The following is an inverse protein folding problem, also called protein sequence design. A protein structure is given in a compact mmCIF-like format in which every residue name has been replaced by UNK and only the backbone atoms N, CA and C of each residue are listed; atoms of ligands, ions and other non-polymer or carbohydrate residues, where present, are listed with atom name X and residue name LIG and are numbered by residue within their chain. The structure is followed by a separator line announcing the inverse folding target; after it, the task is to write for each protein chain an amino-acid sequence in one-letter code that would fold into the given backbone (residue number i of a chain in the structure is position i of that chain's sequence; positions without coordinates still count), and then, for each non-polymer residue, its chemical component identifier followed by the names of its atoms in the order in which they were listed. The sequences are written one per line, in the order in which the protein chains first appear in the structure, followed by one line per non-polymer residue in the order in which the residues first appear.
data_IF_510217281452
#
_entry.id   IF_510217281452
#
_cell.length_a   1.000
_cell.length_b   1.000
_cell.length_c   1.000
_cell.angle_alpha   90.00
_cell.angle_beta   90.00
_cell.angle_gamma   90.00
#
_symmetry.space_group_name_H-M   'P 1'
#
loop_
_entity.id
_entity.type
_entity.pdbx_description
1 polymer ?
#
# COMPACT_ATOMS: atom_id res chain seq x y z
N UNK A 1 12.95 -8.96 -21.77
CA UNK A 1 14.10 -7.99 -21.81
C UNK A 1 15.31 -8.41 -22.32
N UNK A 2 15.60 -9.62 -21.35
CA UNK A 2 17.16 -10.57 -22.11
C UNK A 2 17.36 -11.22 -23.08
N UNK A 3 16.03 -11.24 -23.78
CA UNK A 3 15.92 -11.87 -25.17
C UNK A 3 15.27 -11.08 -26.55
N UNK A 4 15.37 -9.96 -26.05
CA UNK A 4 15.13 -8.88 -27.07
C UNK A 4 16.80 -8.10 -26.87
N UNK A 5 17.49 -7.93 -26.00
CA UNK A 5 19.21 -7.74 -25.63
C UNK A 5 19.56 -8.74 -27.01
N UNK A 6 19.41 -10.28 -26.77
CA UNK A 6 20.20 -10.70 -27.15
C UNK A 6 19.84 -11.25 -29.03
N UNK A 7 18.65 -10.93 -29.00
CA UNK A 7 18.05 -10.18 -30.57
C UNK A 7 18.82 -9.05 -31.33
N UNK A 8 18.75 -8.24 -30.75
CA UNK A 8 19.39 -7.05 -31.39
C UNK A 8 20.58 -7.39 -31.29
N UNK A 9 21.43 -8.24 -30.50
CA UNK A 9 22.76 -8.67 -30.71
C UNK A 9 22.73 -9.28 -32.16
N UNK A 10 22.34 -10.59 -32.33
CA UNK A 10 21.65 -11.37 -33.46
C UNK A 10 21.53 -10.73 -34.71
N UNK A 11 20.68 -9.48 -34.72
CA UNK A 11 20.23 -9.00 -35.98
C UNK A 11 21.32 -7.61 -36.29
N UNK A 12 21.65 -6.96 -35.77
CA UNK A 12 23.36 -6.46 -35.62
C UNK A 12 24.09 -7.20 -36.63
N UNK A 13 24.40 -8.55 -36.14
CA UNK A 13 25.45 -9.33 -36.34
C UNK A 13 25.19 -10.12 -38.05
N UNK A 14 23.77 -10.12 -38.13
CA UNK A 14 23.39 -10.55 -39.69
C UNK A 14 23.23 -9.59 -40.89
N UNK A 15 22.81 -8.14 -40.00
CA UNK A 15 22.67 -7.27 -41.17
C UNK A 15 23.70 -6.11 -41.50
N UNK A 16 24.76 -6.50 -40.25
CA UNK A 16 26.34 -5.89 -40.42
C UNK A 16 26.97 -5.87 -42.00
N UNK A 17 27.06 -6.81 -42.86
CA UNK A 17 27.02 -6.67 -44.02
C UNK A 17 26.77 -5.85 -45.35
N UNK A 18 25.47 -5.44 -44.57
CA UNK A 18 24.25 -4.81 -45.66
C UNK A 18 23.95 -5.24 -46.84
N UNK A 19 24.19 -6.82 -46.73
CA UNK A 19 23.39 -7.33 -47.74
C UNK A 19 22.15 -8.36 -47.15
N UNK A 20 21.82 -8.64 -46.09
CA UNK A 20 20.61 -9.45 -45.83
C UNK A 20 19.69 -8.44 -44.91
N UNK A 21 18.40 -8.93 -45.11
CA UNK A 21 17.55 -8.30 -43.25
C UNK A 21 17.09 -9.77 -43.01
N UNK A 22 17.15 -9.24 -41.03
CA UNK A 22 17.04 -10.29 -40.29
C UNK A 22 15.86 -10.34 -40.07
N UNK A 23 14.45 -10.27 -40.71
CA UNK A 23 13.34 -10.42 -40.82
C UNK A 23 12.63 -11.02 -39.70
N UNK A 24 12.77 -12.56 -39.79
CA UNK A 24 12.80 -13.70 -38.81
C UNK A 24 12.87 -13.04 -37.44
N UNK A 25 14.13 -12.38 -37.01
CA UNK A 25 14.61 -12.03 -35.76
C UNK A 25 14.03 -10.71 -35.63
N UNK A 26 13.83 -10.17 -36.17
CA UNK A 26 13.00 -8.59 -36.21
C UNK A 26 11.58 -9.28 -35.42
N UNK A 27 10.93 -9.62 -36.28
CA UNK A 27 9.58 -10.46 -35.83
C UNK A 27 9.39 -10.84 -34.50
N UNK A 28 10.40 -11.75 -34.31
CA UNK A 28 10.94 -12.30 -32.78
C UNK A 28 11.25 -11.47 -31.84
N UNK A 29 11.67 -10.28 -32.20
CA UNK A 29 11.76 -9.30 -31.35
C UNK A 29 10.81 -8.08 -31.07
N UNK A 30 10.08 -8.06 -32.24
CA UNK A 30 8.92 -7.38 -32.17
C UNK A 30 7.41 -7.96 -31.12
N UNK A 31 7.73 -9.67 -31.28
CA UNK A 31 7.12 -10.02 -30.15
C UNK A 31 7.03 -9.98 -29.03
N UNK A 32 8.63 -10.20 -28.81
CA UNK A 32 9.14 -10.16 -27.19
C UNK A 32 9.04 -8.88 -26.53
N UNK A 33 8.85 -7.85 -27.68
CA UNK A 33 8.71 -6.38 -27.18
C UNK A 33 7.28 -6.34 -26.81
N UNK A 34 6.37 -6.99 -27.73
CA UNK A 34 4.92 -6.83 -27.17
C UNK A 34 4.51 -7.44 -26.16
N UNK A 35 5.46 -8.71 -25.90
CA UNK A 35 4.88 -9.22 -24.88
C UNK A 35 5.57 -8.19 -23.97
N UNK A 36 7.09 -8.10 -23.64
CA UNK A 36 7.08 -6.95 -22.81
C UNK A 36 6.42 -5.91 -22.31
N UNK A 37 5.41 -5.39 -22.89
CA UNK A 37 4.65 -4.23 -22.58
C UNK A 37 3.46 -4.33 -22.20
N UNK A 38 2.61 -5.83 -22.36
CA UNK A 38 1.63 -6.44 -21.15
C UNK A 38 2.29 -6.13 -19.65
N UNK A 39 3.48 -6.16 -19.35
CA UNK A 39 3.79 -6.55 -17.71
C UNK A 39 4.18 -5.22 -17.51
N UNK A 40 5.03 -4.05 -17.67
CA UNK A 40 5.20 -3.14 -17.56
C UNK A 40 4.90 -1.89 -18.89
N UNK A 41 5.21 -0.36 -18.58
CA UNK A 41 4.80 0.13 -19.39
C UNK A 41 6.42 0.63 -20.03
N UNK A 42 6.50 0.79 -21.33
CA UNK A 42 7.62 0.82 -22.13
C UNK A 42 7.63 1.74 -22.99
N UNK A 43 8.82 2.32 -23.78
CA UNK A 43 8.87 3.24 -24.65
C UNK A 43 9.79 2.40 -25.61
N UNK A 44 9.67 2.70 -26.64
CA UNK A 44 11.38 2.21 -27.13
C UNK A 44 11.18 2.81 -28.86
N UNK A 45 12.19 2.74 -29.30
CA UNK A 45 13.05 3.32 -30.80
C UNK A 45 14.07 2.21 -31.41
N UNK A 46 13.88 2.51 -32.59
CA UNK A 46 15.53 1.73 -32.91
C UNK A 46 16.22 3.07 -33.14
N UNK A 47 17.66 2.53 -32.95
CA UNK A 47 19.05 3.74 -32.98
C UNK A 47 19.84 3.12 -34.58
N UNK A 48 20.46 4.33 -34.87
CA UNK A 48 21.10 4.27 -36.17
C UNK A 48 21.74 2.87 -36.67
N UNK A 49 22.30 2.17 -35.36
CA UNK A 49 23.15 0.88 -35.65
C UNK A 49 21.34 -0.86 -35.82
N UNK A 50 20.40 0.32 -35.83
CA UNK A 50 19.37 -0.71 -35.61
C UNK A 50 18.94 -1.75 -34.71
N UNK A 51 19.56 -1.70 -33.84
CA UNK A 51 19.15 -1.99 -32.19
C UNK A 51 18.04 -1.35 -31.76
N UNK A 52 17.26 -2.09 -31.42
CA UNK A 52 15.80 -1.44 -30.38
C UNK A 52 16.31 -0.77 -28.98
N UNK A 53 16.48 0.19 -28.35
CA UNK A 53 16.52 0.87 -27.38
C UNK A 53 14.84 0.65 -26.82
N UNK A 54 15.06 0.12 -25.62
CA UNK A 54 14.02 0.32 -24.59
C UNK A 54 14.04 0.77 -23.38
N UNK A 55 12.94 1.60 -23.02
CA UNK A 55 12.97 2.25 -21.52
C UNK A 55 11.78 1.78 -20.67
N UNK A 56 11.76 1.81 -19.73
CA UNK A 56 10.31 1.41 -19.22
C UNK A 56 10.20 1.76 -17.56
N UNK A 57 9.16 2.20 -17.17
CA UNK A 57 8.86 2.92 -16.82
C UNK A 57 10.26 4.54 -16.28
N UNK A 58 10.44 5.01 -17.42
CA UNK A 58 11.12 6.37 -17.45
C UNK A 58 13.13 5.57 -17.07
N UNK A 59 13.05 4.53 -17.19
CA UNK A 59 14.42 3.74 -17.10
C UNK A 59 14.83 3.19 -18.15
N UNK A 60 16.17 3.55 -18.77
CA UNK A 60 16.33 2.80 -20.11
C UNK A 60 16.55 0.83 -19.73
N UNK A 61 16.17 0.57 -19.84
CA UNK A 61 15.90 -1.13 -19.69
C UNK A 61 16.81 -1.83 -20.54
N UNK A 62 16.88 -1.74 -21.93
CA UNK A 62 17.46 -2.49 -23.05
C UNK A 62 18.08 -1.08 -23.56
N UNK A 63 19.50 -0.88 -23.78
CA UNK A 63 20.20 -0.56 -24.37
C UNK A 63 21.32 -1.17 -25.32
N UNK A 64 21.99 -0.51 -26.46
CA UNK A 64 23.18 -1.10 -27.34
C UNK A 64 24.35 -1.97 -26.60
N UNK A 65 24.43 -1.96 -25.48
CA UNK A 65 25.95 -1.95 -24.66
C UNK A 65 25.06 -3.10 -23.26
N UNK A 66 24.22 -2.62 -22.77
CA UNK A 66 23.88 -3.12 -21.20
C UNK A 66 22.10 -3.63 -21.64
N UNK A 67 22.05 -4.77 -20.76
CA UNK A 67 20.72 -4.54 -20.10
C UNK A 67 20.45 -4.24 -18.34
N UNK A 68 19.24 -3.16 -18.06
CA UNK A 68 19.53 -3.19 -16.88
C UNK A 68 18.99 -4.10 -15.99
N UNK A 69 19.32 -4.72 -15.21
CA UNK A 69 18.58 -5.58 -14.58
C UNK A 69 17.60 -4.98 -12.93
N UNK A 70 16.69 -5.38 -13.28
CA UNK A 70 15.03 -5.08 -12.00
C UNK A 70 15.12 -6.33 -11.17
N UNK A 71 15.31 -5.62 -9.92
CA UNK A 71 15.03 -6.56 -8.48
C UNK A 71 14.26 -6.24 -8.11
N UNK A 72 13.97 -6.62 -6.78
CA UNK A 72 13.24 -6.89 -5.62
C UNK A 72 13.70 -6.45 -4.15
N UNK A 73 12.53 -5.37 -3.47
CA UNK A 73 12.82 -5.29 -2.22
C UNK A 73 11.27 -5.45 -1.41
N UNK A 74 12.13 -6.04 0.02
CA UNK A 74 10.66 -6.03 1.01
C UNK A 74 10.48 -4.37 1.50
N UNK A 75 9.29 -3.86 1.56
CA UNK A 75 8.69 -3.19 2.32
C UNK A 75 9.54 -2.97 3.59
N UNK A 76 9.47 -2.35 4.60
CA UNK A 76 10.21 -2.01 5.84
C UNK A 76 9.13 -2.39 6.87
N UNK A 77 8.93 -3.25 7.93
CA UNK A 77 8.29 -3.68 8.61
C UNK A 77 6.86 -4.44 8.02
N UNK A 78 7.17 -5.32 7.07
CA UNK A 78 5.81 -5.70 6.45
C UNK A 78 6.60 -6.97 5.47
N UNK A 79 5.59 -7.98 5.08
CA UNK A 79 6.23 -8.71 3.95
C UNK A 79 6.15 -8.60 2.71
N UNK A 80 5.76 -7.40 2.09
CA UNK A 80 5.34 -6.69 0.84
C UNK A 80 6.73 -6.64 -0.21
N UNK A 81 6.64 -7.28 -1.26
CA UNK A 81 7.93 -6.83 -2.46
C UNK A 81 7.48 -5.96 -3.30
N UNK A 82 8.31 -4.69 -3.77
CA UNK A 82 7.80 -4.04 -4.44
C UNK A 82 9.42 -4.43 -5.95
N UNK A 83 9.31 -3.88 -7.27
CA UNK A 83 10.71 -4.06 -7.76
C UNK A 83 10.97 -2.27 -7.85
N UNK A 84 12.03 -2.73 -7.93
CA UNK A 84 13.19 -1.40 -7.75
C UNK A 84 14.59 -1.77 -9.03
N UNK A 85 15.10 -0.63 -9.27
CA UNK A 85 16.11 -0.59 -10.13
C UNK A 85 17.61 -0.70 -9.27
N UNK A 86 17.93 -1.32 -8.78
CA UNK A 86 19.37 -1.34 -8.44
C UNK A 86 20.18 -0.61 -8.81
N UNK A 87 20.49 -0.53 -9.75
CA UNK A 87 22.18 0.69 -10.65
C UNK A 87 21.23 2.08 -10.55
N UNK A 88 20.12 2.37 -10.13
CA UNK A 88 19.27 3.44 -9.82
C UNK A 88 19.02 3.77 -8.60
N UNK A 89 19.43 3.07 -7.92
CA UNK A 89 18.71 2.96 -6.08
C UNK A 89 17.26 3.52 -5.99
N UNK A 90 16.83 3.52 -6.69
CA UNK A 90 14.95 3.64 -6.56
C UNK A 90 14.05 2.17 -7.14
N UNK A 91 13.23 2.79 -6.61
CA UNK A 91 11.79 2.19 -6.85
C UNK A 91 11.15 1.80 -8.62
N UNK A 92 10.53 0.78 -9.00
CA UNK A 92 9.91 1.18 -10.40
C UNK A 92 8.48 2.10 -10.38
N UNK A 93 7.90 1.85 -8.99
CA UNK A 93 7.27 3.04 -9.10
C UNK A 93 7.11 3.85 -7.90
N UNK A 94 6.91 5.22 -7.65
CA UNK A 94 7.32 5.58 -6.51
C UNK A 94 5.88 5.60 -5.69
N UNK A 95 5.97 5.72 -4.84
CA UNK A 95 4.44 4.84 -3.71
C UNK A 95 3.88 6.09 -3.25
N UNK A 96 3.69 7.13 -3.89
CA UNK A 96 2.90 8.23 -3.83
C UNK A 96 1.99 8.31 -5.07
N UNK A 97 2.03 7.87 -6.12
CA UNK A 97 1.95 7.80 -7.49
C UNK A 97 1.28 6.37 -7.47
N UNK A 98 1.38 5.26 -6.92
CA UNK A 98 0.45 4.22 -6.95
C UNK A 98 -0.74 3.96 -6.69
N UNK A 99 -1.32 5.56 -6.04
CA UNK A 99 -2.82 5.43 -5.51
C UNK A 99 -3.41 6.37 -6.48
N UNK A 100 -2.92 6.83 -7.34
CA UNK A 100 -3.45 7.65 -8.06
C UNK A 100 -4.35 6.79 -9.65
N UNK A 101 -5.74 6.86 -9.88
CA UNK A 101 -6.15 6.26 -11.05
C UNK A 101 -6.35 7.58 -11.87
N UNK A 102 -5.75 8.96 -11.61
CA UNK A 102 -6.02 9.74 -12.48
C UNK A 102 -4.89 9.98 -13.65
N UNK A 103 -3.89 9.58 -13.75
CA UNK A 103 -2.71 9.55 -14.51
C UNK A 103 -2.97 8.79 -15.36
N UNK A 104 -3.19 8.51 -16.53
CA UNK A 104 -3.44 7.18 -17.82
C UNK A 104 -1.89 6.55 -17.98
N UNK A 105 -1.24 6.87 -16.96
CA UNK A 105 0.13 6.02 -17.10
C UNK A 105 0.34 4.52 -16.43
N UNK A 106 -1.04 4.49 -16.04
CA UNK A 106 -1.43 3.36 -14.96
C UNK A 106 -1.12 1.64 -16.72
N UNK A 107 -0.17 1.57 -16.88
CA UNK A 107 -0.09 0.87 -18.46
C UNK A 107 0.91 -0.46 -17.73
N UNK A 108 0.16 -1.69 -17.66
CA UNK A 108 1.37 -3.03 -17.62
C UNK A 108 0.20 -3.64 -16.01
N UNK A 109 0.48 -5.13 -16.38
CA UNK A 109 0.52 -5.93 -15.33
C UNK A 109 0.87 -6.00 -13.72
N UNK A 110 2.06 -6.09 -13.79
CA UNK A 110 3.15 -4.95 -12.74
C UNK A 110 2.46 -4.28 -11.79
N UNK A 111 2.18 -3.07 -12.45
CA UNK A 111 1.73 -1.81 -11.61
C UNK A 111 0.09 -2.39 -11.19
N UNK A 112 -0.81 -3.01 -11.94
CA UNK A 112 -1.95 -3.25 -11.81
C UNK A 112 -2.10 -4.38 -10.15
N UNK A 113 -1.17 -5.56 -10.69
CA UNK A 113 -1.23 -6.30 -9.25
C UNK A 113 -0.43 -5.33 -8.02
N UNK A 114 0.55 -4.44 -7.99
CA UNK A 114 1.10 -3.71 -6.69
C UNK A 114 -0.34 -2.72 -6.48
N UNK A 115 -0.99 -2.29 -7.47
CA UNK A 115 -2.03 -1.35 -6.77
C UNK A 115 -3.39 -2.23 -6.38
N UNK A 116 -3.55 -3.13 -6.97
CA UNK A 116 -4.51 -4.57 -6.10
C UNK A 116 -4.36 -4.92 -4.60
N UNK A 117 -3.11 -5.81 -4.89
CA UNK A 117 -2.50 -6.01 -3.64
C UNK A 117 -2.00 -4.87 -2.42
N UNK A 118 -2.14 -3.82 -2.49
CA UNK A 118 -1.47 -2.18 -2.15
C UNK A 118 0.06 -2.24 -1.63
N UNK A 119 0.50 -1.19 -1.00
CA UNK A 119 1.75 -1.06 -0.70
C UNK A 119 1.80 -0.95 0.95
N UNK A 120 1.19 -1.37 1.77
CA UNK A 120 1.13 -1.20 3.45
C UNK A 120 0.54 -2.75 4.17
N UNK A 121 0.65 -2.61 5.11
CA UNK A 121 -0.48 -3.93 5.98
C UNK A 121 -1.51 -2.59 6.56
N UNK A 122 -2.59 -3.36 6.71
CA UNK A 122 -3.72 -2.31 7.34
C UNK A 122 -4.29 -3.74 8.27
N UNK A 123 -5.07 -2.94 9.41
CA UNK A 123 -6.16 -3.64 10.40
C UNK A 123 -7.07 -2.81 10.56
N UNK A 124 -7.90 -2.97 11.61
CA UNK A 124 -9.33 -2.34 11.63
C UNK A 124 -9.19 -1.13 11.86
N UNK A 125 -8.31 -0.57 12.57
CA UNK A 125 -8.06 0.86 13.06
C UNK A 125 -8.10 1.86 12.14
N UNK A 126 -7.61 1.48 10.89
CA UNK A 126 -7.72 2.28 10.06
C UNK A 126 -9.13 2.49 8.95
N UNK A 127 -10.14 1.71 9.47
CA UNK A 127 -11.50 2.02 8.97
C UNK A 127 -11.88 2.98 9.61
N UNK A 128 -12.24 3.72 9.22
CA UNK A 128 -12.96 5.60 10.12
C UNK A 128 -14.31 4.64 10.98
N UNK A 129 -14.58 5.49 11.39
CA UNK A 129 -15.97 4.50 12.57
C UNK A 129 -16.29 6.29 12.91
N UNK A 130 -17.66 6.54 12.35
CA UNK A 130 -18.08 8.21 12.95
C UNK A 130 -18.73 8.13 14.39
N UNK A 131 -18.38 9.38 15.07
CA UNK A 131 -18.55 9.62 16.15
C UNK A 131 -20.40 9.04 16.29
N UNK A 132 -20.73 8.62 17.39
CA UNK A 132 -21.91 8.89 17.84
C UNK A 132 -22.26 9.89 18.50
N UNK A 133 -23.15 11.32 18.32
CA UNK A 133 -23.48 12.08 19.19
C UNK A 133 -24.40 12.47 20.53
N UNK A 134 -24.70 10.88 20.30
CA UNK A 134 -25.51 10.01 21.98
C UNK A 134 -24.10 10.27 23.59
N UNK A 135 -23.03 9.65 22.83
CA UNK A 135 -21.96 9.60 23.50
C UNK A 135 -21.61 10.98 24.18
N UNK A 136 -21.44 12.58 23.82
CA UNK A 136 -21.71 13.66 23.87
C UNK A 136 -22.32 14.47 24.44
N UNK A 137 -22.42 15.19 25.66
CA UNK A 137 -23.51 15.76 26.03
C UNK A 137 -23.37 17.29 25.47
N UNK A 138 -24.61 16.85 24.14
CA UNK A 138 -24.65 18.14 23.45
C UNK A 138 -25.37 19.45 23.66
N UNK A 139 -25.49 19.22 24.80
CA UNK A 139 -26.31 20.09 25.56
C UNK A 139 -25.45 21.25 26.41
N UNK A 140 -23.96 20.99 26.69
CA UNK A 140 -22.63 21.84 26.91
C UNK A 140 -22.20 22.05 25.64
N UNK A 141 -21.18 23.29 26.08
CA UNK A 141 -20.51 23.86 25.10
C UNK A 141 -19.28 22.56 24.87
N UNK A 142 -18.81 22.57 25.79
CA UNK A 142 -17.76 21.39 26.20
C UNK A 142 -18.39 20.17 25.18
N UNK A 143 -19.27 19.51 25.38
CA UNK A 143 -19.90 18.67 24.19
C UNK A 143 -19.65 18.53 22.76
N UNK A 144 -20.61 19.93 22.91
CA UNK A 144 -20.52 19.92 21.53
C UNK A 144 -19.08 20.47 20.92
N UNK A 145 -18.02 20.73 21.95
CA UNK A 145 -16.60 21.21 20.96
C UNK A 145 -16.28 19.55 21.27
N UNK A 146 -16.01 18.59 21.69
CA UNK A 146 -15.13 17.45 21.60
C UNK A 146 -16.35 16.75 20.63
N UNK A 147 -17.45 16.61 20.65
CA UNK A 147 -18.07 16.12 19.27
C UNK A 147 -17.57 16.55 17.97
N UNK A 148 -17.38 17.87 18.14
CA UNK A 148 -16.78 18.57 16.36
C UNK A 148 -14.69 18.08 16.68
N UNK A 149 -14.57 18.13 17.23
CA UNK A 149 -12.92 17.61 17.74
C UNK A 149 -12.92 15.75 16.70
N UNK A 150 -13.56 15.35 17.47
CA UNK A 150 -14.11 13.95 16.81
C UNK A 150 -14.30 13.62 15.57
N UNK A 151 -15.82 14.95 14.99
CA UNK A 151 -15.83 14.50 13.84
C UNK A 151 -15.00 14.96 12.23
N UNK A 152 -14.01 15.97 13.33
CA UNK A 152 -12.84 16.53 12.80
C UNK A 152 -11.61 15.34 12.59
N UNK A 153 -11.47 14.65 13.50
CA UNK A 153 -10.57 13.66 13.57
C UNK A 153 -10.83 12.26 12.30
N UNK A 154 -12.15 12.23 12.38
CA UNK A 154 -13.21 11.20 11.79
C UNK A 154 -12.79 11.21 9.92
N UNK A 155 -13.08 12.46 9.81
CA UNK A 155 -13.01 13.48 8.26
C UNK A 155 -11.82 13.28 8.13
N UNK A 156 -10.73 13.57 8.67
CA UNK A 156 -9.00 13.09 8.08
C UNK A 156 -9.08 11.72 8.05
N UNK A 157 -9.24 10.45 8.86
CA UNK A 157 -9.35 9.16 8.93
C UNK A 157 -9.89 8.70 7.78
N UNK A 158 -11.27 9.34 7.25
CA UNK A 158 -12.22 8.61 6.33
C UNK A 158 -11.22 9.36 4.99
N UNK A 159 -11.07 10.22 4.61
CA UNK A 159 -9.89 11.10 3.97
C UNK A 159 -8.80 10.11 3.37
N UNK A 160 -8.27 9.73 4.26
CA UNK A 160 -7.05 8.98 4.29
C UNK A 160 -7.09 7.47 3.93
N UNK A 161 -8.19 6.95 4.83
CA UNK A 161 -8.89 5.64 4.42
C UNK A 161 -9.45 5.79 2.54
N UNK A 162 -10.40 6.59 1.87
CA UNK A 162 -10.85 6.34 0.39
C UNK A 162 -9.39 6.70 -0.04
N UNK A 163 -8.35 7.24 0.07
CA UNK A 163 -6.91 7.88 -0.72
C UNK A 163 -5.90 6.50 -0.77
N UNK A 164 -5.84 6.17 0.36
CA UNK A 164 -4.97 4.99 0.73
C UNK A 164 -5.13 3.64 0.73
N UNK A 165 -6.10 3.47 1.22
CA UNK A 165 -6.96 1.86 1.43
C UNK A 165 -8.20 1.34 0.65
N UNK A 166 -9.33 1.97 0.37
CA UNK A 166 -10.26 1.92 -0.41
C UNK A 166 -10.18 1.70 -1.91
N UNK A 167 -9.00 2.40 -2.36
CA UNK A 167 -8.56 1.95 -3.96
C UNK A 167 -8.32 0.50 -4.28
N UNK A 168 -7.75 -0.37 -2.94
CA UNK A 168 -7.03 -1.77 -3.11
C UNK A 168 -8.19 -2.35 -2.73
N UNK A 169 -8.51 -3.47 -3.63
CA UNK A 169 -9.59 -4.18 -3.39
C UNK A 169 -9.51 -5.18 -2.18
N UNK A 170 -7.56 -5.55 -2.03
CA UNK A 170 -6.71 -6.26 -0.89
C UNK A 170 -7.01 -5.80 0.45
N UNK A 171 -6.32 -4.31 0.08
CA UNK A 171 -6.68 -3.53 1.73
C UNK A 171 -7.76 -3.52 2.37
N UNK A 172 -8.69 -3.49 1.32
CA UNK A 172 -10.24 -2.59 1.52
C UNK A 172 -10.59 -4.00 2.39
N UNK A 173 -10.27 -5.43 1.71
CA UNK A 173 -11.05 -6.61 2.45
C UNK A 173 -10.38 -6.82 3.69
N UNK A 174 -8.88 -7.06 3.92
CA UNK A 174 -7.95 -7.39 4.78
C UNK A 174 -8.65 -6.35 6.36
N UNK A 175 -8.75 -4.68 5.97
CA UNK A 175 -9.45 -3.75 7.27
C UNK A 175 -10.89 -4.11 7.64
N UNK A 176 -11.65 -4.54 6.67
CA UNK A 176 -13.22 -4.70 6.42
C UNK A 176 -13.41 -6.46 7.32
N UNK A 177 -12.35 -7.29 7.63
CA UNK A 177 -12.12 -9.00 7.70
C UNK A 177 -11.74 -8.25 9.08
N UNK A 178 -10.20 -7.81 9.62
CA UNK A 178 -10.18 -7.76 11.03
C UNK A 178 -10.87 -6.53 11.50
N UNK A 179 -11.64 -5.47 10.90
CA UNK A 179 -12.61 -5.09 11.84
C UNK A 179 -13.78 -6.11 12.58
N UNK A 180 -14.32 -7.48 11.11
CA UNK A 180 -15.31 -8.16 12.08
C UNK A 180 -14.75 -8.98 12.97
N UNK A 181 -13.64 -9.49 12.68
CA UNK A 181 -12.96 -10.10 13.98
C UNK A 181 -12.81 -9.62 15.21
N UNK A 182 -12.04 -8.42 14.98
CA UNK A 182 -12.29 -7.52 16.55
C UNK A 182 -13.85 -7.16 16.93
N UNK A 183 -14.56 -7.05 16.03
CA UNK A 183 -15.99 -6.39 16.89
C UNK A 183 -16.16 -8.29 17.62
N UNK A 184 -15.99 -9.23 16.70
CA UNK A 184 -16.63 -10.39 17.23
C UNK A 184 -15.97 -11.01 18.50
N UNK A 185 -14.57 -11.22 19.05
CA UNK A 185 -13.92 -10.60 19.80
C UNK A 185 -14.32 -9.70 20.89
N UNK A 186 -14.24 -8.90 20.96
CA UNK A 186 -15.04 -7.65 21.78
C UNK A 186 -16.22 -7.85 22.36
N UNK A 187 -17.43 -8.69 21.54
CA UNK A 187 -18.69 -9.00 22.09
C UNK A 187 -18.40 -10.40 22.75
N UNK A 188 -17.71 -11.42 22.32
CA UNK A 188 -17.35 -12.46 23.08
C UNK A 188 -16.25 -12.22 24.89
N UNK A 189 -15.48 -11.10 24.76
CA UNK A 189 -15.35 -10.55 26.06
C UNK A 189 -16.45 -9.83 26.75
N UNK A 190 -16.97 -9.11 26.27
CA UNK A 190 -17.98 -8.24 26.93
C UNK A 190 -19.00 -9.10 27.69
N UNK A 191 -19.36 -10.31 27.08
CA UNK A 191 -20.15 -11.36 27.27
C UNK A 191 -19.71 -12.63 28.19
N UNK A 192 -18.11 -12.59 27.81
CA UNK A 192 -17.39 -13.91 28.98
C UNK A 192 -16.95 -13.03 30.21
N UNK A 193 -16.37 -11.66 30.06
CA UNK A 193 -15.30 -10.70 30.80
C UNK A 193 -15.82 -10.05 31.16
N UNK A 194 -17.26 -9.56 31.78
CA UNK A 194 -17.81 -8.12 31.66
C UNK A 194 -17.08 -7.28 32.47
N UNK A 195 -16.49 -6.21 31.71
CA UNK A 195 -15.74 -5.11 32.81
C UNK A 195 -16.54 -5.23 34.46
N UNK A 196 -15.73 -4.99 35.23
CA UNK A 196 -16.41 -4.70 37.19
C UNK A 196 -15.59 -3.51 37.28
N UNK A 197 -16.61 -2.44 37.61
CA UNK A 197 -15.92 -1.49 38.23
C UNK A 197 -16.20 -1.68 40.03
N UNK A 198 -15.30 -1.45 40.80
CA UNK A 198 -15.24 -1.76 42.05
C UNK A 198 -14.56 -0.28 42.79
N UNK A 199 -15.28 0.01 43.39
CA UNK A 199 -14.92 1.62 44.38
C UNK A 199 -14.61 0.51 45.88
N UNK A 200 -13.23 0.72 46.06
CA UNK A 200 -12.51 0.32 47.26
C UNK A 200 -12.62 1.61 48.38
N UNK A 201 -13.54 1.63 49.50
CA UNK A 201 -13.16 2.30 50.41
C UNK A 201 -12.05 2.63 51.04
N UNK A 202 -10.77 3.40 50.75
CA UNK A 202 -9.58 3.39 51.37
C UNK A 202 -10.18 3.69 53.13
N UNK A 203 -9.76 2.47 54.03
CA UNK A 203 -9.73 2.51 55.52
C UNK A 203 -9.09 3.63 56.42
N UNK A 204 -8.29 4.37 55.66
CA UNK A 204 -7.60 5.35 56.30
C UNK A 204 -8.13 6.89 56.28
N UNK A 205 -8.14 7.67 57.23
CA UNK A 205 -8.27 8.94 57.24
C UNK A 205 -7.49 9.65 56.92
N UNK A 206 -7.52 11.15 56.27
CA UNK A 206 -6.79 11.93 56.53
C UNK A 206 -6.16 12.20 57.34
N UNK A 207 -4.77 13.06 58.38
CA UNK A 207 -4.75 13.28 59.40
C UNK A 207 -5.42 14.30 59.72
N UNK A 208 -6.19 14.99 59.35
CA UNK A 208 -7.49 16.07 59.87
C UNK A 208 -8.67 15.40 59.96
N UNK A 209 -8.58 14.03 60.14
CA UNK A 209 -10.09 13.18 60.37
C UNK A 209 -10.64 12.75 59.09
N UNK A 210 -10.54 13.53 57.61
CA UNK A 210 -11.40 13.58 56.70
C UNK A 210 -11.40 12.18 56.09
N UNK A 211 -12.06 11.59 55.38
CA UNK A 211 -12.12 10.21 54.73
C UNK A 211 -10.88 10.56 53.33
N UNK A 212 -10.06 9.94 53.17
CA UNK A 212 -9.63 9.94 51.86
C UNK A 212 -10.43 9.11 50.74
N UNK A 213 -10.20 9.84 49.54
CA UNK A 213 -11.07 9.22 48.60
C UNK A 213 -11.06 8.05 47.99
N UNK A 214 -12.02 7.35 47.98
CA UNK A 214 -12.00 6.07 47.53
C UNK A 214 -11.31 6.02 46.02
N UNK A 215 -10.89 5.23 45.77
CA UNK A 215 -9.91 4.79 44.72
C UNK A 215 -10.85 4.09 43.55
N UNK A 216 -10.99 4.26 42.10
CA UNK A 216 -12.18 3.44 41.45
C UNK A 216 -11.34 2.40 40.93
N UNK A 217 -11.39 1.01 40.85
CA UNK A 217 -10.66 0.42 39.55
C UNK A 217 -11.84 -0.26 39.14
N UNK A 218 -11.07 -0.56 37.63
CA UNK A 218 -11.99 -0.65 36.48
C UNK A 218 -10.97 -2.12 36.26
N UNK A 219 -11.50 -3.57 36.36
CA UNK A 219 -10.99 -4.89 35.69
C UNK A 219 -12.07 -5.41 35.19
N UNK A 220 -11.61 -6.56 34.45
CA UNK A 220 -11.84 -7.99 34.04
C UNK A 220 -11.86 -8.92 34.91
N UNK A 221 -13.15 -9.10 35.52
CA UNK A 221 -12.82 -10.36 36.35
C UNK A 221 -12.73 -12.08 35.44
N UNK A 222 -11.85 -12.43 35.53
CA UNK A 222 -12.17 -14.06 34.98
C UNK A 222 -12.73 -14.88 36.23
N UNK A 223 -13.67 -15.05 36.54
CA UNK A 223 -14.80 -16.34 37.81
C UNK A 223 -14.43 -17.71 37.13
#
# INVERSE_FOLDING_TARGET
AGQIYKLNKSIAKVEAPGMEKANDLRDQRDAAIDELSKYIDITYYESENKETIINAAGVPLVTSGELTAMSTRVVEGTTLVIPTWPSYERDVYEDGKLASNADDTDKGQLKGLIIARGNMVVDYTVVPVAPDSNDYDMSTEEGRTAYQQAYNEYAKQQEYYNTYVEPSAILSAMAGFDKLVNGIVERINGILCPEKTETRTNPYLNADGSEIQADTYIYNSVD
#
